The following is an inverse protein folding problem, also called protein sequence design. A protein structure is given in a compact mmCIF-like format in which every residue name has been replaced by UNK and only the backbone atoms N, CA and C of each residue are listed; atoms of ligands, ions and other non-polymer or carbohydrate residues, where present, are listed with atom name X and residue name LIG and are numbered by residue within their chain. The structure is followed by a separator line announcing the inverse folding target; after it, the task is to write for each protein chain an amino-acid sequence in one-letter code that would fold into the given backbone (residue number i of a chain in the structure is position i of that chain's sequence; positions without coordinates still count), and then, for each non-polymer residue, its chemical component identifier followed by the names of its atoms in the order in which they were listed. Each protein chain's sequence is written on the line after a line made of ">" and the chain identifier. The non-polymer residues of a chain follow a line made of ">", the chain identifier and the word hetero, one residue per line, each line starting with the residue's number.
data_IF_812066883273
#
_entry.id   IF_812066883273
#
_cell.length_a   1.000
_cell.length_b   1.000
_cell.length_c   1.000
_cell.angle_alpha   90.00
_cell.angle_beta   90.00
_cell.angle_gamma   90.00
#
_symmetry.space_group_name_H-M   'P 1'
#
loop_
_entity.id
_entity.type
_entity.pdbx_description
1 polymer ?
#
# COMPACT_ATOMS: atom_id res chain seq x y z
N UNK A 1 -21.93 35.33 -68.58
CA UNK A 1 -22.41 36.61 -67.79
C UNK A 1 -21.54 37.02 -66.65
N UNK A 2 -20.77 38.00 -66.54
CA UNK A 2 -21.07 38.81 -65.10
C UNK A 2 -20.81 38.56 -63.74
N UNK A 3 -19.74 38.60 -62.96
CA UNK A 3 -18.41 39.26 -63.23
C UNK A 3 -17.19 39.29 -62.11
N UNK A 4 -15.98 39.88 -62.67
CA UNK A 4 -14.95 39.62 -61.77
C UNK A 4 -14.76 40.47 -60.75
N UNK A 5 -14.22 40.43 -59.66
CA UNK A 5 -13.27 41.46 -59.42
C UNK A 5 -11.94 41.03 -57.96
N UNK A 6 -10.93 40.67 -58.79
CA UNK A 6 -9.62 40.61 -57.55
C UNK A 6 -9.48 41.67 -57.09
N UNK A 7 -8.82 41.46 -55.92
CA UNK A 7 -6.98 42.65 -55.90
C UNK A 7 -6.65 42.03 -53.68
N UNK A 8 -5.62 41.71 -53.76
CA UNK A 8 -5.00 41.69 -53.16
C UNK A 8 -4.26 43.49 -52.06
N UNK A 9 -4.16 42.95 -50.59
CA UNK A 9 -2.69 43.30 -50.22
C UNK A 9 -2.75 43.75 -48.85
N UNK A 10 -1.55 42.56 -48.30
CA UNK A 10 -0.94 43.12 -46.90
C UNK A 10 -0.75 43.93 -45.69
N UNK A 11 -1.28 43.35 -44.75
CA UNK A 11 0.06 43.45 -43.37
C UNK A 11 -0.34 44.01 -42.26
N UNK A 12 0.03 43.52 -41.34
CA UNK A 12 0.58 43.47 -40.13
C UNK A 12 -0.45 42.95 -38.75
N UNK A 13 -0.01 42.27 -37.93
CA UNK A 13 0.00 42.13 -36.14
C UNK A 13 -0.93 42.84 -35.40
N UNK A 14 -1.66 41.76 -34.71
CA UNK A 14 -1.13 41.61 -33.36
C UNK A 14 -2.27 40.14 -33.32
N UNK A 15 -0.77 38.90 -32.90
CA UNK A 15 -0.97 37.43 -32.70
C UNK A 15 -1.53 38.06 -30.54
N UNK A 16 -2.36 38.15 -30.34
CA UNK A 16 -2.53 38.05 -29.11
C UNK A 16 -3.00 36.40 -28.58
N UNK A 17 -2.24 35.39 -29.15
CA UNK A 17 -2.70 34.04 -28.51
C UNK A 17 -2.21 33.69 -27.05
N UNK A 18 -3.18 33.88 -26.18
CA UNK A 18 -3.62 33.61 -25.12
C UNK A 18 -2.89 32.31 -25.14
N UNK A 19 -1.97 31.80 -25.03
CA UNK A 19 -1.29 30.51 -23.94
C UNK A 19 -1.58 30.72 -23.20
N UNK A 20 -3.00 29.54 -23.03
CA UNK A 20 -3.07 29.55 -21.60
C UNK A 20 -2.05 27.83 -21.42
N UNK A 21 -1.10 28.30 -20.58
CA UNK A 21 -0.32 27.48 -20.12
C UNK A 21 -1.13 26.74 -18.96
N UNK A 22 -1.87 25.95 -19.42
CA UNK A 22 -2.18 24.85 -18.20
C UNK A 22 -0.54 24.22 -17.53
N UNK A 23 -0.76 25.20 -16.73
CA UNK A 23 0.13 24.81 -15.16
C UNK A 23 -0.51 23.49 -14.82
N UNK A 24 -0.30 22.23 -15.36
CA UNK A 24 -0.36 20.95 -14.69
C UNK A 24 0.17 21.31 -13.24
N UNK A 25 -0.58 21.83 -12.16
CA UNK A 25 0.20 21.83 -11.37
C UNK A 25 0.40 20.30 -10.69
N UNK A 26 1.69 19.67 -10.87
CA UNK A 26 1.67 18.54 -10.19
C UNK A 26 1.34 18.78 -8.96
N UNK A 27 0.90 17.18 -8.47
CA UNK A 27 -0.46 16.80 -7.67
C UNK A 27 0.34 16.57 -6.19
N UNK A 28 0.15 17.93 -5.69
CA UNK A 28 0.99 18.06 -4.22
C UNK A 28 0.22 17.32 -3.41
N UNK A 29 0.78 15.71 -3.19
CA UNK A 29 0.40 15.06 -2.14
C UNK A 29 0.95 15.78 -0.64
N UNK A 30 0.36 15.70 0.04
CA UNK A 30 0.44 16.51 1.64
C UNK A 30 -0.66 16.74 2.02
N UNK A 31 -0.92 18.06 3.09
CA UNK A 31 -2.03 18.16 4.28
C UNK A 31 -3.09 18.66 3.57
N UNK A 32 -3.61 18.50 2.27
CA UNK A 32 -4.89 18.87 1.63
C UNK A 32 -5.01 20.17 1.58
N UNK A 33 -5.98 21.05 1.28
CA UNK A 33 -6.38 22.24 0.71
C UNK A 33 -6.00 23.48 2.22
N UNK A 34 -6.50 22.71 2.85
CA UNK A 34 -6.07 23.31 4.50
C UNK A 34 -4.88 23.49 4.63
N UNK A 35 -3.86 22.97 4.41
CA UNK A 35 -2.37 22.87 4.75
C UNK A 35 -1.13 22.49 3.40
N UNK A 36 -1.29 23.45 2.53
CA UNK A 36 -1.22 23.74 0.71
C UNK A 36 0.22 23.66 0.84
N UNK A 37 0.96 24.29 1.85
CA UNK A 37 2.51 23.86 1.95
C UNK A 37 3.16 22.95 2.90
N UNK A 38 2.60 21.91 3.43
CA UNK A 38 2.96 20.62 4.13
C UNK A 38 2.67 19.81 3.06
N UNK A 39 3.39 19.90 2.48
CA UNK A 39 4.08 19.01 1.24
C UNK A 39 4.80 17.47 1.85
N UNK A 40 4.28 16.82 1.23
CA UNK A 40 5.34 14.43 1.72
C UNK A 40 6.72 15.15 2.10
N UNK A 41 7.08 14.62 2.62
CA UNK A 41 8.64 14.58 2.86
C UNK A 41 8.88 13.47 1.68
N UNK A 42 10.31 14.00 0.84
CA UNK A 42 10.42 13.36 -0.44
C UNK A 42 11.64 12.37 -0.54
N UNK A 43 12.10 12.22 0.87
CA UNK A 43 13.23 11.86 0.70
C UNK A 43 12.82 10.11 1.58
N UNK A 44 11.70 10.33 2.21
CA UNK A 44 10.82 9.53 2.89
C UNK A 44 9.85 8.73 1.45
N UNK A 45 9.39 9.29 1.37
CA UNK A 45 8.83 8.84 -0.39
C UNK A 45 9.29 8.33 -1.07
N UNK A 46 10.24 8.72 -1.56
CA UNK A 46 11.47 7.64 -2.21
C UNK A 46 11.55 6.41 -1.61
N UNK A 47 12.08 6.71 -0.30
CA UNK A 47 12.54 5.14 0.71
C UNK A 47 11.34 4.17 0.66
N UNK A 48 9.96 4.54 0.62
CA UNK A 48 8.94 3.94 0.52
C UNK A 48 9.18 3.09 -0.58
N UNK A 49 8.70 3.85 -1.57
CA UNK A 49 8.81 3.32 -2.85
C UNK A 49 9.96 2.53 -3.08
N UNK A 50 10.83 2.58 -2.84
CA UNK A 50 12.33 1.74 -3.12
C UNK A 50 12.33 -0.05 -2.76
N UNK A 51 11.15 0.85 -1.46
CA UNK A 51 11.32 -1.04 -0.48
C UNK A 51 10.29 -1.78 -1.04
N UNK A 52 9.05 -1.69 -1.70
CA UNK A 52 8.25 -2.26 -2.49
C UNK A 52 7.58 -2.58 -1.62
N UNK A 53 8.15 -4.00 -0.86
CA UNK A 53 7.33 -5.20 -0.45
C UNK A 53 7.28 -5.09 1.04
N UNK A 54 5.98 -5.21 1.75
CA UNK A 54 5.85 -4.92 3.05
C UNK A 54 5.32 -6.27 3.71
N UNK A 55 5.16 -6.09 5.17
CA UNK A 55 4.04 -7.76 5.95
C UNK A 55 3.12 -6.44 6.40
N UNK A 56 1.86 -7.13 6.39
CA UNK A 56 0.89 -6.54 7.21
C UNK A 56 0.40 -7.36 7.96
N UNK A 57 0.18 -7.29 9.41
CA UNK A 57 0.67 -7.89 10.49
C UNK A 57 -1.38 -7.37 11.12
N UNK A 58 -2.31 -8.35 10.93
CA UNK A 58 -3.40 -7.93 11.71
C UNK A 58 -3.81 -9.08 13.04
N UNK A 59 -3.96 -8.21 14.00
CA UNK A 59 -3.60 -9.18 15.38
C UNK A 59 -3.92 -8.51 16.37
N UNK A 60 -5.11 -9.79 17.33
CA UNK A 60 -5.33 -9.38 18.34
C UNK A 60 -6.47 -10.07 19.29
N UNK A 61 -7.41 -10.10 20.58
CA UNK A 61 -7.79 -11.37 21.33
C UNK A 61 -8.83 -11.93 20.58
N UNK A 62 -9.53 -11.37 19.19
CA UNK A 62 -10.26 -11.85 18.02
C UNK A 62 -9.81 -13.51 17.70
N UNK A 63 -8.29 -13.37 17.49
CA UNK A 63 -7.43 -14.89 16.96
C UNK A 63 -8.22 -16.12 18.04
N UNK A 64 -8.16 -15.99 19.46
CA UNK A 64 -8.84 -16.70 19.91
C UNK A 64 -10.09 -17.61 19.51
N UNK A 65 -10.98 -16.23 18.84
CA UNK A 65 -11.95 -17.09 18.21
C UNK A 65 -11.87 -17.29 16.67
N UNK A 66 -10.71 -17.14 16.21
CA UNK A 66 -10.43 -17.30 15.14
C UNK A 66 -11.60 -16.74 13.63
N UNK A 67 -11.94 -15.47 13.74
CA UNK A 67 -12.95 -14.90 13.28
C UNK A 67 -12.35 -13.05 13.10
N UNK A 68 -13.14 -12.56 11.86
CA UNK A 68 -12.35 -11.25 11.65
C UNK A 68 -11.89 -9.99 12.89
N UNK A 69 -11.02 -9.32 12.81
CA UNK A 69 -10.77 -8.19 13.20
C UNK A 69 -11.76 -7.02 13.39
N UNK A 70 -12.50 -6.73 14.83
CA UNK A 70 -13.32 -5.67 14.47
C UNK A 70 -14.68 -6.27 14.18
N UNK A 71 -15.00 -6.36 13.17
CA UNK A 71 -15.77 -6.76 12.00
C UNK A 71 -16.72 -8.01 12.24
N UNK A 72 -16.14 -9.09 13.27
CA UNK A 72 -17.32 -10.30 13.81
C UNK A 72 -17.45 -9.67 14.71
N UNK A 73 -17.18 -8.83 15.68
CA UNK A 73 -18.27 -8.12 17.08
C UNK A 73 -19.37 -7.80 16.84
N UNK A 74 -19.91 -8.43 17.77
CA UNK A 74 -21.66 -8.33 17.36
C UNK A 74 -22.73 -9.11 16.36
N UNK A 75 -21.46 -9.77 15.58
CA UNK A 75 -21.91 -10.68 14.68
C UNK A 75 -21.84 -12.20 14.45
N UNK A 76 -20.35 -12.36 14.65
CA UNK A 76 -20.15 -13.93 14.76
C UNK A 76 -19.94 -14.33 16.19
N UNK A 77 -19.38 -12.90 16.94
CA UNK A 77 -18.90 -13.17 18.53
C UNK A 77 -19.88 -11.88 18.93
N UNK A 78 -20.30 -12.39 20.03
CA UNK A 78 -21.01 -11.92 20.88
C UNK A 78 -20.72 -10.37 21.40
N UNK A 79 -21.29 -9.03 21.57
CA UNK A 79 -20.76 -8.33 22.11
C UNK A 79 -19.89 -7.63 23.34
N UNK A 80 -20.52 -9.07 24.19
CA UNK A 80 -20.34 -9.22 25.56
C UNK A 80 -19.03 -10.04 25.92
N UNK A 81 -19.08 -11.58 24.97
CA UNK A 81 -17.99 -11.83 24.18
C UNK A 81 -16.66 -11.30 24.14
N UNK A 82 -16.77 -10.72 22.93
CA UNK A 82 -15.40 -10.20 22.38
C UNK A 82 -15.00 -8.90 22.85
N UNK A 83 -15.97 -8.01 23.62
CA UNK A 83 -15.36 -6.74 24.69
C UNK A 83 -14.76 -7.54 25.79
N UNK A 84 -14.32 -9.03 25.80
CA UNK A 84 -13.92 -10.03 27.47
C UNK A 84 -12.66 -10.58 26.86
N UNK A 85 -12.55 -10.95 25.38
CA UNK A 85 -11.54 -11.76 24.99
C UNK A 85 -9.98 -11.66 25.46
N UNK A 86 -9.36 -10.57 25.91
CA UNK A 86 -8.48 -9.82 26.44
C UNK A 86 -7.86 -10.60 27.39
N UNK A 87 -9.01 -10.70 28.25
CA UNK A 87 -9.04 -11.58 29.64
C UNK A 87 -8.01 -12.39 29.81
N UNK A 88 -8.60 -13.60 28.74
CA UNK A 88 -7.87 -15.22 28.04
C UNK A 88 -6.73 -14.27 27.60
N UNK A 89 -6.34 -13.36 26.82
CA UNK A 89 -5.31 -13.12 25.57
C UNK A 89 -4.08 -13.51 26.28
N UNK A 90 -3.49 -14.28 26.51
CA UNK A 90 -1.97 -14.93 26.49
C UNK A 90 -1.32 -15.64 25.51
N UNK A 91 -0.47 -14.30 24.39
CA UNK A 91 0.59 -15.18 23.50
C UNK A 91 1.70 -15.50 24.26
N UNK A 92 1.53 -16.49 24.83
CA UNK A 92 2.99 -17.21 25.58
C UNK A 92 4.33 -17.47 24.33
N UNK A 93 3.81 -17.80 23.25
CA UNK A 93 4.81 -18.09 22.47
C UNK A 93 4.98 -17.05 21.08
N UNK A 94 5.15 -15.26 21.66
CA UNK A 94 5.33 -14.65 20.46
C UNK A 94 6.50 -14.52 20.71
N UNK A 95 7.11 -14.18 19.61
CA UNK A 95 8.25 -13.60 19.26
C UNK A 95 8.60 -12.55 18.56
N UNK A 96 9.42 -11.83 18.75
CA UNK A 96 9.36 -10.36 17.51
C UNK A 96 10.49 -11.28 16.80
N UNK A 97 11.59 -11.61 17.40
CA UNK A 97 12.73 -11.77 16.48
C UNK A 97 12.48 -12.81 15.10
N UNK A 98 11.25 -13.66 15.29
CA UNK A 98 10.71 -14.35 14.31
C UNK A 98 9.72 -14.14 13.70
N UNK A 99 9.24 -13.32 14.19
CA UNK A 99 8.54 -12.19 13.22
C UNK A 99 9.07 -11.48 12.11
N UNK A 100 9.96 -10.68 12.79
CA UNK A 100 10.71 -9.64 11.47
C UNK A 100 11.48 -11.03 10.58
N UNK A 101 12.35 -12.27 11.34
CA UNK A 101 12.89 -13.01 10.77
C UNK A 101 12.11 -13.96 9.36
N UNK A 102 10.80 -14.07 9.32
CA UNK A 102 9.69 -14.35 8.52
C UNK A 102 9.42 -13.02 7.74
N UNK A 103 9.71 -12.41 8.22
CA UNK A 103 9.57 -10.84 6.75
C UNK A 103 10.54 -10.41 5.84
N UNK A 104 11.61 -10.60 7.06
CA UNK A 104 13.19 -10.43 6.41
C UNK A 104 13.35 -11.80 5.20
N UNK A 105 13.25 -13.03 5.82
CA UNK A 105 13.47 -14.17 4.69
C UNK A 105 12.07 -14.16 3.72
N UNK A 106 10.83 -13.15 3.71
CA UNK A 106 9.88 -13.59 2.61
C UNK A 106 10.45 -12.25 1.84
N UNK A 107 11.76 -11.70 1.66
CA UNK A 107 12.31 -10.65 1.25
C UNK A 107 11.29 -9.13 1.50
N UNK A 108 10.47 -9.17 2.46
CA UNK A 108 10.09 -8.01 2.70
C UNK A 108 10.87 -6.63 3.83
N UNK A 109 10.64 -5.21 3.38
CA UNK A 109 11.50 -4.68 3.68
C UNK A 109 10.65 -3.60 4.77
N UNK A 110 9.79 -3.50 5.35
CA UNK A 110 8.69 -3.04 5.95
C UNK A 110 7.63 -4.01 6.65
N UNK A 111 7.26 -3.68 8.08
CA UNK A 111 6.73 -4.35 9.33
C UNK A 111 5.39 -2.99 8.97
N UNK A 112 4.22 -3.45 9.12
CA UNK A 112 2.89 -2.52 9.86
C UNK A 112 2.02 -3.15 10.51
N UNK A 113 1.85 -3.19 11.97
CA UNK A 113 1.33 -3.77 12.84
C UNK A 113 0.09 -2.91 13.24
N UNK A 114 -1.20 -3.75 13.18
CA UNK A 114 -2.19 -3.07 13.81
C UNK A 114 -2.42 -2.74 14.99
N UNK A 115 -1.99 -1.42 15.35
CA UNK A 115 -1.12 -1.15 17.17
C UNK A 115 -3.01 -1.41 17.45
N UNK A 116 -3.62 -0.23 16.90
CA UNK A 116 -5.31 -0.72 17.33
C UNK A 116 -6.08 -0.61 16.19
N UNK A 117 -6.94 -2.02 16.22
CA UNK A 117 -7.87 -2.34 14.93
C UNK A 117 -9.46 -1.27 15.37
N UNK A 118 -10.26 -1.60 14.71
CA UNK A 118 -11.94 -0.41 15.16
C UNK A 118 -12.32 -1.65 16.56
N UNK A 119 -12.23 -2.63 16.89
CA UNK A 119 -12.53 -3.04 18.18
C UNK A 119 -12.15 -2.43 18.94
N UNK A 120 -10.91 -1.44 19.26
CA UNK A 120 -10.42 -0.10 20.34
C UNK A 120 -9.23 -0.98 20.65
N UNK A 121 -9.08 -2.40 20.48
CA UNK A 121 -8.38 -3.02 21.34
C UNK A 121 -6.50 -2.59 21.03
N UNK A 122 -5.52 -1.91 21.92
CA UNK A 122 -4.22 -1.47 21.96
C UNK A 122 -3.36 -2.38 22.16
N UNK A 123 -2.60 -2.89 20.81
CA UNK A 123 -1.44 -3.81 21.07
C UNK A 123 -0.12 -3.67 22.01
N UNK A 124 -0.32 -2.42 22.30
CA UNK A 124 0.61 -2.17 23.44
C UNK A 124 0.05 -1.24 24.74
N UNK A 125 0.78 -1.27 25.72
CA UNK A 125 0.36 -1.05 27.24
C UNK A 125 -0.32 0.85 26.90
N UNK A 126 -0.99 1.33 26.68
CA UNK A 126 -1.45 2.50 26.54
C UNK A 126 -1.72 3.44 28.05
N UNK A 127 -1.30 4.38 28.07
CA UNK A 127 -1.87 5.30 28.64
C UNK A 127 -2.76 6.12 29.37
N UNK A 128 -4.00 5.76 27.62
CA UNK A 128 -5.40 6.46 28.17
C UNK A 128 -6.04 5.48 27.63
N UNK A 129 -6.00 4.08 27.80
CA UNK A 129 -7.38 3.13 27.69
C UNK A 129 -6.87 1.47 28.55
N UNK A 130 -7.38 1.01 29.32
CA UNK A 130 -7.48 0.03 29.92
C UNK A 130 -7.72 -1.02 29.05
N UNK A 131 -8.19 -1.02 28.02
CA UNK A 131 -8.70 -1.90 26.94
C UNK A 131 -7.20 -2.20 25.84
N UNK A 132 -6.45 -2.69 26.35
CA UNK A 132 -5.13 -2.35 25.86
C UNK A 132 -4.02 -4.25 26.34
N UNK A 133 -2.70 -3.98 25.57
CA UNK A 133 -2.22 -5.40 26.06
C UNK A 133 -1.86 -5.70 27.29
N UNK A 134 -1.69 -3.79 28.15
CA UNK A 134 -1.11 -4.31 29.61
C UNK A 134 -2.08 -5.07 30.63
N UNK A 135 -3.11 -4.71 30.31
CA UNK A 135 -4.48 -5.17 30.54
C UNK A 135 -4.50 -6.30 30.28
N UNK A 136 -3.89 -7.76 29.80
CA UNK A 136 -4.19 -8.78 29.32
C UNK A 136 -3.34 -9.40 30.36
N UNK A 137 -3.40 -11.15 30.53
CA UNK A 137 -2.73 -12.01 31.17
C UNK A 137 -1.24 -12.05 31.20
N UNK A 138 -1.18 -11.31 30.09
CA UNK A 138 0.30 -12.01 29.17
C UNK A 138 1.06 -10.27 29.80
N UNK A 139 0.63 -9.69 30.58
CA UNK A 139 1.28 -7.96 30.79
C UNK A 139 1.44 -7.41 30.32
N UNK A 140 2.20 -7.25 29.03
CA UNK A 140 3.23 -6.33 28.34
C UNK A 140 2.72 -6.14 26.95
N UNK A 141 2.89 -5.12 26.53
CA UNK A 141 2.82 -4.46 25.24
C UNK A 141 3.67 -5.28 24.21
N UNK A 142 3.08 -5.24 23.23
CA UNK A 142 4.31 -6.05 21.97
C UNK A 142 5.16 -5.22 21.14
N UNK A 143 4.54 -4.24 21.00
CA UNK A 143 5.11 -2.87 20.07
C UNK A 143 7.01 -2.45 20.29
N UNK A 144 7.32 -2.60 21.48
CA UNK A 144 8.20 -2.01 22.14
C UNK A 144 9.32 -3.34 21.12
N UNK A 145 9.08 -4.61 21.82
CA UNK A 145 9.69 -5.78 21.82
C UNK A 145 10.38 -6.20 19.65
N UNK A 146 8.84 -5.45 18.97
CA UNK A 146 8.75 -5.75 17.82
C UNK A 146 9.37 -4.67 17.33
N UNK A 147 9.66 -3.17 17.58
CA UNK A 147 10.42 -2.08 17.33
C UNK A 147 11.98 -2.24 17.85
N UNK A 148 12.62 -3.06 18.59
CA UNK A 148 13.37 -3.17 19.15
C UNK A 148 14.43 -4.23 17.76
N UNK A 149 13.84 -5.38 17.87
CA UNK A 149 13.70 -6.26 16.84
C UNK A 149 14.27 -6.21 15.22
N UNK A 150 12.74 -5.08 14.46
CA UNK A 150 13.08 -3.95 13.52
C UNK A 150 14.38 -3.61 13.34
N UNK A 151 14.86 -2.58 14.33
CA UNK A 151 15.88 -2.16 14.44
C UNK A 151 17.10 -2.83 14.55
N UNK A 152 17.33 -4.01 15.14
CA UNK A 152 18.30 -4.76 15.14
C UNK A 152 18.62 -5.51 13.97
N UNK A 153 17.65 -6.09 13.09
CA UNK A 153 17.51 -6.91 12.07
C UNK A 153 17.62 -6.19 10.35
N UNK A 154 17.11 -4.43 10.54
CA UNK A 154 17.25 -3.59 9.33
C UNK A 154 15.71 -3.48 9.05
N UNK A 155 15.07 -3.87 9.81
CA UNK A 155 13.71 -3.58 9.00
C UNK A 155 12.95 -2.62 9.49
N UNK A 156 12.24 -1.71 8.21
CA UNK A 156 11.37 -0.71 8.64
C UNK A 156 10.05 -0.88 9.35
N UNK A 157 9.63 -0.01 10.20
CA UNK A 157 8.60 -0.23 11.52
C UNK A 157 7.47 0.54 10.52
N UNK A 158 6.26 0.54 11.14
CA UNK A 158 5.11 1.46 10.67
C UNK A 158 4.43 1.16 11.50
N UNK A 159 3.31 1.21 11.68
CA UNK A 159 1.68 1.28 12.77
C UNK A 159 0.34 1.25 11.58
N UNK A 160 -0.11 0.49 11.68
CA UNK A 160 -1.59 0.91 11.72
C UNK A 160 -2.68 1.46 12.65
N UNK A 161 -3.14 2.50 12.63
CA UNK A 161 -4.13 2.75 13.73
C UNK A 161 -5.55 3.40 13.03
N UNK A 162 -6.41 2.39 13.53
CA UNK A 162 -7.92 2.70 13.11
C UNK A 162 -8.65 4.13 13.82
N UNK A 163 -9.00 5.15 13.15
CA UNK A 163 -9.63 6.33 13.53
C UNK A 163 -10.96 5.55 14.14
N UNK A 164 -11.47 4.69 13.21
CA UNK A 164 -12.98 4.15 13.73
C UNK A 164 -12.71 3.55 15.52
N UNK A 165 -13.40 3.16 16.36
CA UNK A 165 -13.21 2.51 17.64
C UNK A 165 -14.66 2.63 18.08
N UNK A 166 -14.84 0.85 17.84
CA UNK A 166 -16.38 0.84 18.14
C UNK A 166 -16.36 0.14 19.94
N UNK A 167 -15.40 0.08 20.79
CA UNK A 167 -15.26 0.62 22.16
C UNK A 167 -15.44 1.31 22.72
N UNK A 168 -15.01 3.03 22.53
CA UNK A 168 -14.46 3.85 23.03
C UNK A 168 -15.73 4.34 23.28
N UNK A 169 -16.21 5.09 24.57
CA UNK A 169 -17.36 5.38 24.37
C UNK A 169 -18.10 6.94 23.98
N UNK A 170 -16.84 7.66 23.80
CA UNK A 170 -17.10 9.29 23.09
C UNK A 170 -16.75 8.88 21.66
N UNK A 171 -16.15 7.74 21.15
CA UNK A 171 -16.59 7.37 19.95
C UNK A 171 -18.32 7.53 19.33
N UNK A 172 -19.14 8.64 18.73
CA UNK A 172 -20.06 8.35 18.32
C UNK A 172 -20.88 7.44 17.60
N UNK A 173 -19.96 6.75 16.60
CA UNK A 173 -20.71 5.46 16.39
C UNK A 173 -20.75 4.24 16.60
N UNK A 174 -21.79 3.51 16.65
CA UNK A 174 -22.03 2.48 17.10
C UNK A 174 -22.21 1.15 16.96
N UNK A 175 -21.29 0.38 16.55
CA UNK A 175 -21.53 -1.37 15.99
C UNK A 175 -21.05 -2.67 16.80
N UNK A 176 -21.75 -3.30 15.91
CA UNK A 176 -23.12 -3.39 15.18
C UNK A 176 -24.35 -2.68 15.17
N UNK A 177 -25.10 -2.01 14.46
CA UNK A 177 -26.29 -0.90 15.09
C UNK A 177 -27.23 -1.77 13.69
N UNK A 178 -28.36 -1.58 13.66
CA UNK A 178 -29.66 -2.48 12.72
C UNK A 178 -30.08 -1.08 11.93
N UNK A 179 -29.30 0.14 11.73
CA UNK A 179 -29.43 0.72 10.52
C UNK A 179 -28.23 1.61 10.36
N UNK A 180 -26.63 0.51 10.62
CA UNK A 180 -25.54 1.00 10.63
C UNK A 180 -24.86 0.96 9.15
N UNK A 181 -25.19 2.11 8.39
CA UNK A 181 -24.26 2.45 7.33
C UNK A 181 -23.96 3.54 6.91
N UNK A 182 -22.52 2.98 6.55
CA UNK A 182 -21.29 3.86 6.93
C UNK A 182 -21.05 5.54 5.33
N UNK A 183 -22.44 5.14 4.78
CA UNK A 183 -22.36 6.21 4.24
C UNK A 183 -24.08 6.96 4.28
N UNK A 184 -24.59 7.06 5.11
CA UNK A 184 -25.51 7.84 5.51
C UNK A 184 -25.33 8.90 6.89
N UNK A 185 -24.93 10.09 6.55
CA UNK A 185 -24.18 11.03 6.83
C UNK A 185 -25.48 11.34 8.53
N UNK A 186 -25.49 10.99 9.39
CA UNK A 186 -26.32 11.33 10.84
C UNK A 186 -26.18 12.90 11.29
N UNK A 187 -27.29 13.80 11.21
CA UNK A 187 -26.94 14.92 12.08
C UNK A 187 -25.79 15.12 13.15
N UNK A 188 -24.93 15.33 12.53
CA UNK A 188 -23.63 15.76 13.07
C UNK A 188 -23.56 17.34 14.09
N UNK A 189 -24.95 17.94 14.14
CA UNK A 189 -25.07 19.28 14.24
C UNK A 189 -25.99 18.95 16.09
N UNK A 190 -26.04 18.01 16.68
CA UNK A 190 -26.16 17.63 18.04
C UNK A 190 -24.92 18.01 18.66
N UNK A 191 -25.27 19.61 19.97
CA UNK A 191 -23.87 19.29 20.51
C UNK A 191 -23.54 18.40 21.80
N UNK A 192 -24.50 16.91 21.94
CA UNK A 192 -23.59 16.53 22.19
C UNK A 192 -22.67 15.40 21.60
N UNK A 193 -22.90 14.87 20.40
CA UNK A 193 -22.11 14.21 19.02
C UNK A 193 -20.82 15.13 19.03
N UNK A 194 -20.84 16.60 19.04
CA UNK A 194 -19.53 17.28 18.86
C UNK A 194 -18.78 17.21 20.03
N UNK A 195 -19.50 17.23 21.47
CA UNK A 195 -18.39 17.78 22.27
C UNK A 195 -18.15 15.41 22.63
N UNK A 196 -18.81 14.61 22.77
CA UNK A 196 -18.51 13.43 22.32
C UNK A 196 -17.48 13.39 21.85
N UNK A 197 -17.27 13.66 20.29
CA UNK A 197 -16.05 13.38 18.80
C UNK A 197 -14.66 14.34 19.77
N UNK A 198 -15.18 15.58 20.10
CA UNK A 198 -13.86 16.39 20.73
C UNK A 198 -13.11 15.67 21.82
N UNK A 199 -14.07 14.82 22.46
CA UNK A 199 -13.22 14.51 23.55
C UNK A 199 -12.26 13.17 23.22
N UNK A 200 -12.94 12.18 21.87
CA UNK A 200 -12.41 11.30 21.48
C UNK A 200 -11.42 11.62 20.47
N UNK A 201 -11.65 12.57 19.63
CA UNK A 201 -10.25 13.32 18.45
C UNK A 201 -8.63 13.66 20.01
N UNK A 202 -8.77 14.23 20.94
CA UNK A 202 -7.96 14.44 21.71
C UNK A 202 -7.68 13.07 22.20
N UNK A 203 -8.07 11.98 22.73
CA UNK A 203 -8.04 10.33 23.19
C UNK A 203 -7.21 10.04 22.13
N UNK A 204 -7.32 10.20 20.98
CA UNK A 204 -6.28 10.02 19.69
C UNK A 204 -5.92 10.24 19.21
N UNK A 205 -5.39 11.68 19.26
CA UNK A 205 -4.13 12.31 19.18
C UNK A 205 -3.18 12.12 20.09
N UNK A 206 -3.98 11.56 21.46
CA UNK A 206 -2.64 11.34 22.70
C UNK A 206 -2.17 10.30 22.51
N UNK A 207 -2.78 9.01 21.76
CA UNK A 207 -2.45 7.59 21.80
C UNK A 207 -1.71 7.69 20.61
N UNK A 208 -1.85 8.67 19.21
CA UNK A 208 -0.71 8.68 17.97
C UNK A 208 0.67 9.52 18.44
N UNK A 209 0.48 10.02 19.74
CA UNK A 209 1.45 11.09 20.07
C UNK A 209 2.51 9.58 20.63
N UNK A 210 1.70 9.11 21.67
CA UNK A 210 2.20 8.20 22.74
C UNK A 210 3.22 6.59 21.23
N UNK A 211 2.73 7.16 20.15
CA UNK A 211 2.94 6.08 19.31
C UNK A 211 4.28 6.62 18.53
N UNK A 212 4.21 7.73 18.28
CA UNK A 212 5.22 8.64 17.37
C UNK A 212 5.94 8.33 18.37
N UNK A 213 6.37 8.85 19.89
CA UNK A 213 7.58 8.98 20.93
C UNK A 213 7.78 7.86 21.05
N UNK A 214 7.02 6.78 21.54
CA UNK A 214 7.41 6.07 22.12
C UNK A 214 7.74 5.07 21.33
N UNK A 215 7.68 4.53 20.00
CA UNK A 215 8.01 3.78 19.01
C UNK A 215 8.34 4.15 17.63
N UNK A 216 8.80 5.22 17.40
CA UNK A 216 9.23 6.18 16.16
C UNK A 216 8.88 5.33 14.76
N UNK A 217 7.42 5.11 14.58
CA UNK A 217 7.62 4.54 13.43
C UNK A 217 7.69 5.50 12.05
N UNK A 218 7.77 4.76 11.05
CA UNK A 218 8.00 5.25 9.79
C UNK A 218 7.16 5.95 8.98
N UNK A 219 6.17 4.94 9.11
CA UNK A 219 4.79 5.49 8.97
C UNK A 219 3.55 4.94 9.13
N UNK A 220 2.65 5.53 9.48
CA UNK A 220 1.17 5.44 10.30
C UNK A 220 0.01 5.22 9.21
N UNK A 221 -0.47 4.45 8.84
CA UNK A 221 -1.70 3.43 8.08
C UNK A 221 -3.16 3.74 9.19
N UNK A 222 -3.71 4.57 8.30
CA UNK A 222 -5.21 4.68 8.61
C UNK A 222 -5.90 4.31 8.37
N UNK A 223 -7.30 3.61 9.17
CA UNK A 223 -8.32 3.13 8.34
C UNK A 223 -9.12 3.40 9.06
N UNK A 224 -10.56 3.43 8.79
CA UNK A 224 -11.88 3.73 10.05
C UNK A 224 -12.11 5.18 9.68
N UNK A 225 -11.58 5.85 8.76
CA UNK A 225 -11.96 7.43 8.19
C UNK A 225 -13.33 7.34 7.50
N UNK A 226 -13.97 5.81 7.19
CA UNK A 226 -15.39 6.28 6.43
C UNK A 226 -16.52 6.48 7.46
N UNK A 227 -16.24 6.63 8.53
CA UNK A 227 -17.41 6.74 10.13
C UNK A 227 -17.72 7.72 9.89
N UNK A 228 -19.15 8.28 9.37
CA UNK A 228 -20.17 9.15 9.13
C UNK A 228 -19.56 10.57 10.69
N UNK A 229 -19.17 10.12 11.88
CA UNK A 229 -18.47 11.40 12.43
C UNK A 229 -17.26 11.93 11.91
N UNK A 230 -16.39 11.18 11.23
CA UNK A 230 -15.50 11.58 11.07
C UNK A 230 -15.28 12.83 9.89
N UNK A 231 -14.58 13.73 9.77
CA UNK A 231 -15.02 14.58 8.61
C UNK A 231 -13.20 15.12 8.18
N UNK A 232 -13.35 15.66 7.24
CA UNK A 232 -12.52 15.85 6.01
C UNK A 232 -11.40 17.14 6.94
N UNK A 233 -12.22 17.97 7.87
CA UNK A 233 -11.44 18.59 7.99
C UNK A 233 -10.44 18.35 9.69
N UNK A 234 -11.62 16.78 10.09
CA UNK A 234 -10.62 16.50 11.26
C UNK A 234 -9.06 15.75 10.50
N UNK A 235 -9.59 14.99 9.23
CA UNK A 235 -8.59 14.13 9.06
C UNK A 235 -7.26 15.22 8.46
N UNK A 236 -7.43 16.49 7.81
CA UNK A 236 -6.22 17.31 7.83
C UNK A 236 -5.65 18.16 8.77
N UNK A 237 -6.16 18.53 10.01
CA UNK A 237 -5.82 18.59 11.23
C UNK A 237 -5.04 17.51 11.86
N UNK A 238 -5.32 16.63 12.11
CA UNK A 238 -4.91 15.12 12.20
C UNK A 238 -3.70 15.20 11.44
N UNK A 239 -3.45 15.03 10.31
CA UNK A 239 -2.24 15.11 9.11
C UNK A 239 -1.11 16.12 9.88
N UNK A 240 -1.83 17.53 9.88
CA UNK A 240 -1.28 18.50 10.06
C UNK A 240 -0.26 18.21 11.60
N UNK A 241 -1.37 17.84 12.60
CA UNK A 241 -0.71 17.72 14.00
C UNK A 241 0.07 16.29 13.72
N UNK A 242 -0.07 15.23 13.23
CA UNK A 242 1.16 14.53 13.45
C UNK A 242 2.71 14.62 12.31
N UNK A 243 2.39 15.76 11.21
CA UNK A 243 3.65 15.80 10.86
C UNK A 243 4.43 17.16 11.53
N UNK A 244 3.78 17.64 12.63
CA UNK A 244 4.33 18.38 13.40
C UNK A 244 4.86 17.99 14.57
N UNK A 245 4.69 16.28 14.55
CA UNK A 245 5.24 16.00 15.66
C UNK A 245 6.59 14.87 15.35
N UNK A 246 6.44 14.65 13.83
CA UNK A 246 7.59 14.29 13.14
C UNK A 246 7.34 14.31 11.65
N UNK A 247 8.30 15.14 11.11
CA UNK A 247 8.15 16.46 9.74
C UNK A 247 8.23 14.98 8.63
N UNK A 248 9.34 13.83 8.81
CA UNK A 248 9.11 12.15 7.45
C UNK A 248 8.70 11.61 7.87
N UNK A 249 7.31 11.76 8.72
CA UNK A 249 5.96 10.66 9.25
C UNK A 249 5.32 10.22 7.18
N UNK A 250 5.34 9.46 7.42
CA UNK A 250 4.48 9.19 5.90
C UNK A 250 3.20 8.66 6.68
N UNK A 251 2.11 9.11 6.01
CA UNK A 251 0.66 9.03 6.51
C UNK A 251 0.30 8.64 4.77
N UNK A 252 -0.74 7.28 4.66
CA UNK A 252 -2.12 7.14 3.81
C UNK A 252 -2.94 8.14 4.18
N UNK A 253 -3.79 7.98 2.61
CA UNK A 253 -4.80 8.53 2.09
C UNK A 253 -6.21 8.76 2.80
N UNK A 254 -6.16 7.49 3.99
CA UNK A 254 -7.34 7.18 4.55
C UNK A 254 -7.22 7.74 6.06
N UNK A 255 -6.46 8.42 6.31
CA UNK A 255 -6.50 9.78 7.31
C UNK A 255 -7.49 10.73 6.95
N UNK A 256 -8.23 10.89 5.68
CA UNK A 256 -8.63 11.82 5.22
C UNK A 256 -10.33 11.16 4.25
N UNK A 257 -11.44 11.43 4.61
CA UNK A 257 -12.64 11.35 4.02
C UNK A 257 -12.80 12.28 2.91
N UNK A 258 -12.29 13.01 2.45
CA UNK A 258 -11.75 13.84 1.15
C UNK A 258 -11.47 13.00 -0.09
N UNK A 259 -11.01 11.53 -0.14
CA UNK A 259 -11.01 11.07 -1.15
C UNK A 259 -12.27 10.47 -1.32
N UNK A 260 -12.48 10.19 -3.16
CA UNK A 260 -13.68 10.01 -3.55
C UNK A 260 -13.77 8.59 -3.85
N UNK A 261 -14.48 7.51 -2.92
CA UNK A 261 -14.32 6.60 -2.87
C UNK A 261 -13.29 5.20 -2.83
N UNK A 262 -14.02 4.18 -3.11
CA UNK A 262 -12.59 2.60 -3.21
C UNK A 262 -12.19 2.19 -4.62
N UNK A 263 -13.16 2.89 -5.45
CA UNK A 263 -12.92 2.26 -6.83
C UNK A 263 -11.61 3.80 -7.56
N UNK A 264 -12.60 4.84 -7.31
CA UNK A 264 -12.27 5.81 -7.75
C UNK A 264 -10.75 6.70 -7.66
N UNK A 265 -9.50 5.81 -8.25
CA UNK A 265 -8.20 6.56 -8.66
C UNK A 265 -8.33 8.09 -8.75
N UNK A 266 -8.36 8.85 -7.68
CA UNK A 266 -7.11 9.69 -7.62
C UNK A 266 -7.56 10.99 -8.69
N UNK A 267 -8.81 11.52 -8.00
CA UNK A 267 -9.17 12.94 -8.67
C UNK A 267 -9.37 14.12 -8.09
N UNK A 268 -9.54 14.30 -6.35
CA UNK A 268 -9.55 15.50 -5.91
C UNK A 268 -8.30 15.74 -5.29
N UNK A 269 -7.91 16.72 -5.42
CA UNK A 269 -6.74 17.58 -5.01
C UNK A 269 -7.28 18.54 -3.77
N UNK A 270 -7.80 18.18 -3.32
CA UNK A 270 -9.00 18.63 -1.38
C UNK A 270 -8.47 17.39 -0.70
N UNK A 271 -7.45 16.31 -0.73
CA UNK A 271 -7.83 15.81 0.93
C UNK A 271 -5.94 15.72 1.62
N UNK A 272 -5.95 15.57 2.95
CA UNK A 272 -4.52 14.73 2.96
C UNK A 272 -4.38 13.44 2.84
N UNK A 273 -3.16 13.05 2.63
CA UNK A 273 -2.10 12.02 2.74
C UNK A 273 -0.87 11.85 1.50
N UNK A 274 -0.32 11.27 1.75
CA UNK A 274 1.01 10.85 0.96
C UNK A 274 1.25 9.87 -0.28
N UNK A 275 0.12 9.02 0.00
CA UNK A 275 -0.27 7.82 -0.85
C UNK A 275 -1.76 7.10 -0.63
N UNK A 276 -1.92 6.64 -1.70
CA UNK A 276 -3.14 6.01 -1.79
C UNK A 276 -2.81 4.60 -1.53
N UNK A 277 -4.48 3.69 -1.45
CA UNK A 277 -4.48 2.34 -0.49
C UNK A 277 -5.73 1.68 -1.35
N UNK A 278 -4.76 0.92 -2.21
CA UNK A 278 -5.73 0.01 -2.89
C UNK A 278 -5.90 -1.02 -1.80
N UNK A 279 -7.16 -1.49 -1.63
CA UNK A 279 -7.12 -2.68 -1.12
C UNK A 279 -7.56 -4.27 -1.47
N UNK A 280 -7.35 -5.35 -1.54
CA UNK A 280 -8.07 -6.37 -1.68
C UNK A 280 -7.70 -6.45 -3.73
N UNK A 281 -7.31 -5.71 -3.80
CA UNK A 281 -7.43 -5.34 -5.46
C UNK A 281 -5.85 -4.76 -5.49
N UNK A 282 -5.02 -5.01 -7.04
CA UNK A 282 -3.83 -4.31 -7.31
C UNK A 282 -4.46 -2.99 -7.70
N UNK A 283 -3.84 -1.94 -7.56
CA UNK A 283 -3.55 -0.29 -8.19
C UNK A 283 -3.28 -0.97 -9.74
N UNK A 284 -4.55 0.48 -10.01
CA UNK A 284 -3.54 0.54 -12.07
C UNK A 284 -2.04 1.24 -11.67
N UNK A 285 -1.81 1.12 -13.31
CA UNK A 285 -0.28 1.53 -13.46
C UNK A 285 -0.14 3.04 -12.90
N UNK A 286 0.20 4.09 -12.08
CA UNK A 286 0.29 5.32 -12.18
C UNK A 286 1.92 5.81 -11.14
N UNK A 287 2.12 6.30 -12.09
CA UNK A 287 3.66 6.99 -11.79
C UNK A 287 4.01 8.29 -10.97
N UNK A 288 2.67 8.49 -10.75
CA UNK A 288 2.21 10.78 -10.74
C UNK A 288 1.89 10.56 -9.12
N UNK A 289 0.91 9.40 -8.71
CA UNK A 289 0.59 9.34 -7.42
C UNK A 289 1.32 7.76 -7.09
N UNK A 290 2.05 8.18 -5.93
CA UNK A 290 2.12 6.60 -4.93
C UNK A 290 1.11 6.01 -4.58
N UNK A 291 0.98 4.80 -4.17
CA UNK A 291 0.19 4.11 -3.84
C UNK A 291 0.42 2.58 -3.11
N UNK A 292 0.12 2.13 -2.26
CA UNK A 292 0.41 0.80 -1.71
C UNK A 292 -0.93 0.32 -1.50
N UNK A 293 -0.88 -1.42 -2.32
CA UNK A 293 -1.98 -2.41 -2.46
C UNK A 293 -2.10 -2.93 -0.97
N UNK A 294 -2.94 -3.07 -0.26
CA UNK A 294 -3.01 -3.80 0.91
C UNK A 294 -3.29 -5.26 0.76
N UNK A 295 -3.51 -6.48 0.33
CA UNK A 295 -3.65 -7.64 0.56
C UNK A 295 -3.93 -8.69 1.62
N UNK A 296 -4.66 -9.51 1.66
CA UNK A 296 -4.51 -11.00 2.74
C UNK A 296 -3.57 -12.09 1.84
N UNK A 297 -3.08 -12.77 2.93
CA UNK A 297 -2.64 -14.01 2.54
C UNK A 297 -3.61 -15.39 1.94
N UNK A 298 -4.49 -14.62 2.88
CA UNK A 298 -5.81 -15.74 2.81
C UNK A 298 -6.70 -15.13 2.69
N UNK A 299 -8.05 -15.45 3.49
CA UNK A 299 -9.12 -15.01 2.91
C UNK A 299 -9.82 -13.69 3.80
N UNK A 300 -8.97 -13.61 5.09
CA UNK A 300 -9.46 -12.91 5.99
C UNK A 300 -8.06 -11.90 6.47
N UNK A 301 -8.45 -11.05 7.32
CA UNK A 301 -7.45 -9.84 8.05
C UNK A 301 -6.73 -11.05 9.17
N UNK A 302 -7.37 -11.12 10.19
CA UNK A 302 -7.30 -11.73 11.28
C UNK A 302 -6.77 -13.28 10.80
N UNK A 303 -6.36 -13.93 12.34
CA UNK A 303 -6.60 -15.15 11.67
C UNK A 303 -7.60 -16.36 12.00
N UNK A 304 -7.62 -16.73 11.28
CA UNK A 304 -9.02 -17.93 10.68
C UNK A 304 -7.88 -19.64 10.96
N UNK A 305 -8.72 -20.68 11.50
CA UNK A 305 -8.62 -22.19 11.35
C UNK A 305 -8.58 -22.66 10.34
N UNK A 306 -7.75 -23.09 9.63
CA UNK A 306 -8.11 -23.67 8.21
C UNK A 306 -8.27 -22.99 7.29
N UNK A 307 -8.24 -22.02 7.30
CA UNK A 307 -8.28 -20.51 5.81
C UNK A 307 -7.99 -21.02 4.67
N UNK A 308 -8.24 -20.44 3.57
CA UNK A 308 -7.33 -21.15 2.27
C UNK A 308 -6.56 -19.55 2.37
N UNK A 309 -4.99 -20.50 1.66
CA UNK A 309 -4.19 -20.06 1.62
C UNK A 309 -3.68 -19.40 -0.30
N UNK A 310 -3.48 -18.31 -0.39
CA UNK A 310 -3.39 -17.85 -1.91
C UNK A 310 -2.22 -18.87 -2.55
N UNK A 311 -2.02 -18.68 -3.10
CA UNK A 311 -1.33 -20.32 -4.15
C UNK A 311 -0.09 -19.23 -4.37
N UNK A 312 0.91 -20.50 -4.17
CA UNK A 312 2.70 -19.52 -4.71
C UNK A 312 2.35 -18.77 -6.05
N UNK A 313 1.71 -18.98 -7.09
CA UNK A 313 1.90 -18.20 -8.17
C UNK A 313 0.70 -16.98 -8.16
N UNK A 314 -0.46 -16.88 -7.01
CA UNK A 314 -1.42 -15.66 -6.52
C UNK A 314 -0.37 -15.18 -5.83
N UNK A 315 0.12 -15.01 -4.84
CA UNK A 315 1.18 -14.49 -4.16
C UNK A 315 2.33 -13.34 -5.24
N UNK A 316 3.23 -14.50 -5.35
CA UNK A 316 4.10 -13.82 -6.31
C UNK A 316 3.37 -12.97 -7.74
N UNK A 317 2.59 -13.07 -8.22
CA UNK A 317 1.92 -12.83 -9.62
C UNK A 317 1.30 -11.31 -8.82
N UNK A 318 0.53 -11.24 -7.71
CA UNK A 318 0.26 -10.31 -7.05
C UNK A 318 1.24 -9.19 -6.77
N UNK A 319 2.60 -9.51 -5.78
CA UNK A 319 3.46 -8.96 -5.79
C UNK A 319 3.93 -8.16 -7.15
N UNK A 320 4.22 -8.93 -8.17
CA UNK A 320 4.83 -8.53 -9.63
C UNK A 320 4.00 -7.53 -10.11
N UNK A 321 2.28 -7.64 -10.55
CA UNK A 321 1.56 -6.73 -10.73
C UNK A 321 1.63 -5.99 -10.39
N UNK A 322 1.86 -5.65 -8.55
CA UNK A 322 1.81 -4.26 -8.03
C UNK A 322 3.24 -3.75 -8.51
N UNK A 323 4.08 -3.84 -7.68
CA UNK A 323 5.19 -3.26 -8.35
C UNK A 323 5.87 -2.60 -10.12
N UNK A 324 5.06 -3.83 -11.17
CA UNK A 324 4.63 -3.08 -12.45
C UNK A 324 3.80 -1.80 -12.33
N UNK A 325 2.62 -1.98 -11.81
CA UNK A 325 1.84 -0.36 -11.50
C UNK A 325 2.45 0.38 -10.71
N UNK A 326 3.83 0.27 -10.56
CA UNK A 326 4.27 1.61 -9.97
C UNK A 326 4.10 1.49 -8.72
N UNK A 327 3.89 0.52 -7.76
CA UNK A 327 3.29 0.47 -6.24
C UNK A 327 3.66 -0.26 -5.24
N UNK A 328 3.56 -0.39 -4.12
CA UNK A 328 3.92 -1.21 -2.89
C UNK A 328 2.72 -2.09 -3.01
N UNK A 329 3.49 -3.72 -2.51
CA UNK A 329 2.74 -4.01 -1.68
C UNK A 329 2.78 -4.38 -0.40
N UNK A 330 1.32 -4.32 0.41
CA UNK A 330 1.39 -4.51 2.37
C UNK A 330 0.39 -5.80 2.11
N UNK A 331 1.36 -6.83 2.56
CA UNK A 331 1.23 -8.54 2.56
C UNK A 331 0.60 -8.90 3.85
N UNK A 332 -0.57 -9.19 3.54
CA UNK A 332 -0.69 -9.47 5.47
C UNK A 332 -0.82 -10.68 5.75
N UNK A 333 0.06 -11.04 6.63
CA UNK A 333 -0.58 -12.40 7.51
C UNK A 333 -1.55 -11.74 9.10
N UNK A 334 -2.46 -13.24 9.39
CA UNK A 334 -2.96 -13.42 10.51
C UNK A 334 -1.92 -14.01 11.83
N UNK A 335 -1.45 -13.65 12.68
CA UNK A 335 -0.98 -14.50 13.27
C UNK A 335 -2.22 -15.48 14.92
N UNK A 336 -1.69 -16.36 14.99
CA UNK A 336 -2.52 -17.11 16.26
C UNK A 336 -2.70 -16.84 17.30
N UNK A 337 -3.44 -16.97 18.42
CA UNK A 337 -3.47 -16.46 19.80
C UNK A 337 -2.15 -16.32 20.32
N UNK A 338 -1.77 -17.56 20.47
CA UNK A 338 -0.53 -17.80 20.89
C UNK A 338 0.86 -17.57 20.84
N UNK A 339 0.66 -15.76 20.17
CA UNK A 339 1.69 -15.15 19.23
C UNK A 339 2.21 -15.39 18.20
N UNK A 340 2.07 -16.89 17.54
CA UNK A 340 3.15 -17.78 16.42
C UNK A 340 2.82 -16.86 14.93
N UNK A 341 3.25 -17.02 14.03
CA UNK A 341 2.47 -16.92 12.40
C UNK A 341 2.47 -18.22 12.22
N UNK A 342 1.31 -18.63 11.59
CA UNK A 342 0.98 -19.84 11.10
C UNK A 342 2.26 -20.51 10.15
N UNK A 343 2.44 -21.75 10.56
CA UNK A 343 3.40 -22.59 9.43
C UNK A 343 3.12 -22.49 8.73
N UNK A 344 1.67 -22.39 7.70
CA UNK A 344 1.22 -22.21 6.51
C UNK A 344 1.52 -21.41 5.62
N UNK A 345 1.30 -20.30 6.84
CA UNK A 345 1.40 -18.57 5.94
C UNK A 345 2.84 -18.44 5.80
N UNK A 346 3.74 -18.60 7.06
CA UNK A 346 5.09 -18.89 7.01
C UNK A 346 5.98 -19.86 5.55
N UNK A 347 5.82 -20.87 5.21
CA UNK A 347 5.91 -21.50 3.72
C UNK A 347 5.76 -20.74 2.87
N UNK A 348 4.26 -20.23 2.56
CA UNK A 348 3.91 -19.40 2.01
C UNK A 348 4.89 -18.31 1.31
N UNK A 349 5.04 -17.34 2.69
CA UNK A 349 6.18 -16.42 2.56
C UNK A 349 7.42 -16.69 2.08
N UNK A 350 7.96 -17.99 2.69
CA UNK A 350 9.04 -18.23 2.10
C UNK A 350 9.21 -18.73 0.53
N UNK A 351 8.25 -19.13 -0.11
CA UNK A 351 8.03 -19.30 -1.18
C UNK A 351 8.59 -18.00 -2.13
N UNK A 352 7.74 -17.30 -1.81
CA UNK A 352 8.25 -15.49 -2.48
C UNK A 352 9.30 -15.40 -2.31
N UNK A 353 10.09 -15.44 -0.74
CA UNK A 353 11.63 -15.03 -0.71
C UNK A 353 12.70 -15.85 -1.05
N UNK A 354 11.95 -17.13 -1.51
CA UNK A 354 12.97 -17.91 -2.67
C UNK A 354 13.23 -17.56 -3.95
N UNK A 355 11.98 -16.91 -4.87
CA UNK A 355 12.11 -16.60 -5.88
C UNK A 355 12.68 -14.90 -5.92
N UNK A 356 12.40 -13.99 -4.83
CA UNK A 356 13.09 -12.88 -4.94
C UNK A 356 14.61 -13.11 -4.40
N UNK A 357 15.12 -13.78 -3.86
CA UNK A 357 16.70 -14.30 -3.84
C UNK A 357 17.31 -14.39 -5.28
N UNK A 358 16.39 -14.96 -6.30
CA UNK A 358 17.00 -14.95 -7.60
C UNK A 358 17.10 -13.55 -8.02
N UNK A 359 15.23 -13.02 -8.26
CA UNK A 359 14.90 -11.96 -8.56
C UNK A 359 14.93 -10.39 -8.65
N UNK A 360 15.39 -10.61 -6.90
CA UNK A 360 14.85 -9.22 -6.06
C UNK A 360 15.25 -8.12 -6.99
N UNK A 361 16.38 -7.90 -7.66
CA UNK A 361 17.16 -6.70 -8.25
C UNK A 361 15.64 -5.79 -9.56
N UNK A 362 14.59 -7.33 -10.07
CA UNK A 362 13.59 -6.67 -10.56
C UNK A 362 12.32 -5.71 -10.23
N UNK A 363 12.67 -6.28 -8.70
CA UNK A 363 11.64 -5.55 -7.73
C UNK A 363 12.23 -4.70 -7.04
N UNK A 364 13.30 -4.30 -6.14
CA UNK A 364 13.72 -2.99 -5.54
C UNK A 364 14.52 -1.76 -6.09
N UNK A 365 13.96 -0.80 -5.50
CA UNK A 365 14.52 0.18 -5.89
C UNK A 365 13.97 0.69 -7.78
N UNK A 366 13.58 -0.03 -7.87
CA UNK A 366 12.62 -0.19 -9.62
C UNK A 366 11.64 0.89 -9.71
N UNK A 367 10.92 1.34 -10.98
CA UNK A 367 9.79 1.87 -11.12
C UNK A 367 8.68 1.03 -12.58
N UNK A 368 7.69 1.11 -12.15
CA UNK A 368 6.73 0.42 -13.10
C UNK A 368 7.34 1.21 -14.57
N UNK A 369 6.38 0.16 -15.82
CA UNK A 369 6.84 0.38 -17.04
C UNK A 369 8.12 -0.06 -17.83
N UNK A 370 8.57 -0.53 -18.83
CA UNK A 370 7.97 0.76 -19.35
C UNK A 370 6.61 -0.01 -20.11
N UNK A 371 6.23 -1.32 -20.63
CA UNK A 371 4.94 -2.05 -20.52
C UNK A 371 4.44 -1.79 -19.69
N UNK A 372 2.99 -1.32 -19.79
CA UNK A 372 1.81 -1.58 -18.42
C UNK A 372 1.64 -3.22 -18.42
N UNK A 373 1.06 -3.54 -16.98
CA UNK A 373 0.59 -4.85 -16.72
C UNK A 373 0.19 -5.48 -17.42
N UNK A 374 -0.10 -6.70 -17.62
CA UNK A 374 -1.11 -7.57 -18.35
C UNK A 374 -1.39 -8.63 -17.68
N UNK A 375 -2.63 -9.29 -18.51
CA UNK A 375 -2.56 -10.73 -17.25
C UNK A 375 -1.17 -11.65 -17.70
N UNK A 376 -0.32 -11.55 -18.64
CA UNK A 376 0.90 -13.15 -18.85
C UNK A 376 2.24 -11.90 -18.87
N UNK A 377 2.13 -9.87 -18.73
CA UNK A 377 3.48 -9.78 -18.76
C UNK A 377 3.49 -8.69 -17.96
N UNK A 378 4.49 -8.36 -17.34
CA UNK A 378 4.42 -6.78 -16.37
C UNK A 378 6.46 -6.69 -16.86
N UNK A 379 6.37 -5.17 -16.63
CA UNK A 379 7.61 -4.57 -16.67
C UNK A 379 7.66 -3.91 -15.58
N UNK A 380 9.52 -3.56 -15.15
CA UNK A 380 9.68 -2.75 -14.54
C UNK A 380 11.00 -2.26 -14.81
N UNK A 381 12.07 -0.87 -14.66
CA UNK A 381 13.10 -0.15 -14.52
C UNK A 381 13.22 0.25 -13.94
N UNK A 382 15.05 0.26 -14.17
CA UNK A 382 16.11 1.00 -12.84
C UNK A 382 17.12 1.20 -13.84
N UNK A 383 18.17 2.24 -13.44
CA UNK A 383 19.04 2.33 -14.42
C UNK A 383 18.87 2.32 -15.99
N UNK A 384 20.12 1.46 -16.13
CA UNK A 384 19.52 1.41 -18.06
C UNK A 384 19.04 -0.20 -17.99
N UNK A 385 18.12 -0.31 -17.37
CA UNK A 385 17.53 -1.51 -17.28
C UNK A 385 15.97 -2.10 -17.20
N UNK A 386 16.11 -2.51 -18.29
CA UNK A 386 13.96 -2.93 -18.24
C UNK A 386 14.13 -4.25 -17.60
N UNK A 387 13.12 -4.75 -16.54
CA UNK A 387 12.84 -6.29 -16.34
C UNK A 387 11.78 -6.18 -16.96
N UNK A 388 11.53 -7.44 -17.54
CA UNK A 388 10.41 -8.28 -18.36
C UNK A 388 9.81 -9.39 -17.35
N UNK A 389 8.86 -9.36 -16.71
CA UNK A 389 8.56 -10.45 -16.03
C UNK A 389 6.90 -11.43 -16.76
N UNK A 390 7.84 -12.68 -17.00
CA UNK A 390 6.93 -13.30 -18.02
C UNK A 390 5.80 -14.40 -16.95
N UNK A 391 4.28 -13.62 -17.00
CA UNK A 391 3.76 -14.19 -15.75
C UNK A 391 3.07 -15.72 -16.66
N UNK A 392 3.32 -16.59 -16.19
CA UNK A 392 3.15 -18.58 -16.68
C UNK A 392 2.36 -17.93 -18.43
N UNK A 393 3.60 -18.07 -19.02
CA UNK A 393 2.72 -17.71 -20.55
C UNK A 393 3.40 -18.89 -21.35
N UNK A 394 3.00 -19.66 -21.90
CA UNK A 394 3.10 -20.60 -23.09
C UNK A 394 3.78 -19.84 -24.60
N UNK A 395 4.07 -18.48 -24.34
CA UNK A 395 4.54 -17.78 -25.68
C UNK A 395 5.43 -18.35 -25.81
N UNK A 396 5.99 -18.36 -27.25
CA UNK A 396 7.34 -18.66 -27.81
C UNK A 396 8.19 -17.26 -28.34
N UNK A 397 7.19 -16.72 -28.38
CA UNK A 397 7.87 -15.18 -28.75
C UNK A 397 6.76 -14.61 -28.58
N UNK A 398 7.38 -13.07 -27.92
CA UNK A 398 7.07 -12.12 -27.22
C UNK A 398 7.03 -10.68 -28.05
N UNK A 399 6.53 -10.17 -29.06
CA UNK A 399 6.61 -8.47 -29.95
C UNK A 399 6.48 -7.26 -28.79
N UNK A 400 6.89 -6.73 -28.54
CA UNK A 400 6.83 -5.77 -28.25
C UNK A 400 7.41 -3.64 -28.67
N UNK A 401 6.55 -2.80 -28.73
CA UNK A 401 7.06 -1.44 -29.21
C UNK A 401 8.23 -1.17 -28.63
N UNK A 402 9.18 -0.68 -29.70
CA UNK A 402 10.32 -0.64 -28.81
C UNK A 402 11.04 0.71 -29.69
N UNK A 403 11.86 1.51 -28.66
CA UNK A 403 12.40 3.05 -29.43
C UNK A 403 13.29 3.21 -30.53
N UNK A 404 13.17 3.38 -31.91
CA UNK A 404 14.56 3.26 -32.60
C UNK A 404 15.48 3.53 -32.35
N UNK A 405 15.57 4.72 -31.57
CA UNK A 405 16.91 5.33 -31.14
C UNK A 405 17.38 4.76 -29.43
N UNK A 406 16.97 3.69 -28.98
CA UNK A 406 17.18 2.85 -27.98
C UNK A 406 17.89 1.53 -28.52
N UNK A 407 19.23 1.07 -27.97
CA UNK A 407 19.77 0.16 -28.63
C UNK A 407 19.92 -0.74 -26.87
N UNK A 408 19.47 -1.85 -27.45
CA UNK A 408 19.74 -2.86 -26.30
C UNK A 408 20.83 -3.66 -26.72
N UNK A 409 21.74 -3.46 -25.60
CA UNK A 409 23.28 -3.99 -25.62
C UNK A 409 23.58 -5.54 -25.31
N UNK A 410 22.32 -5.55 -24.16
CA UNK A 410 22.47 -7.44 -24.06
C UNK A 410 20.41 -7.82 -23.65
N UNK A 411 20.58 -8.85 -23.81
CA UNK A 411 19.26 -9.62 -23.08
C UNK A 411 19.39 -10.95 -22.92
N UNK A 412 18.68 -11.10 -21.44
CA UNK A 412 19.26 -12.34 -20.58
C UNK A 412 18.23 -12.66 -20.23
N UNK A 413 18.05 -13.88 -18.92
CA UNK A 413 17.18 -13.89 -17.96
C UNK A 413 17.93 -14.00 -16.53
N UNK A 414 17.52 -13.03 -15.48
CA UNK A 414 18.24 -12.68 -14.44
C UNK A 414 18.43 -13.44 -13.59
N UNK A 415 18.01 -14.97 -13.57
CA UNK A 415 18.40 -15.40 -12.54
C UNK A 415 19.74 -16.48 -12.70
N UNK A 416 20.05 -16.46 -14.08
CA UNK A 416 20.86 -17.87 -14.31
C UNK A 416 22.27 -16.74 -15.94
N UNK A 417 22.06 -15.24 -16.24
CA UNK A 417 22.49 -14.85 -17.35
C UNK A 417 22.31 -15.44 -19.11
N UNK A 418 21.55 -16.76 -18.99
CA UNK A 418 21.69 -17.08 -20.21
C UNK A 418 20.76 -15.79 -21.29
N UNK A 419 21.44 -15.91 -22.06
CA UNK A 419 20.86 -14.97 -23.45
C UNK A 419 19.87 -15.08 -23.81
N UNK A 420 19.15 -14.36 -24.49
CA UNK A 420 17.94 -14.23 -24.66
C UNK A 420 17.93 -13.80 -26.39
N UNK A 421 18.15 -14.81 -27.77
CA UNK A 421 17.65 -13.72 -29.01
C UNK A 421 16.87 -12.75 -29.07
N UNK A 422 17.29 -11.63 -29.83
CA UNK A 422 15.97 -10.66 -29.78
C UNK A 422 16.08 -10.41 -31.28
N UNK A 423 14.80 -10.29 -32.52
CA UNK A 423 14.93 -9.65 -33.42
C UNK A 423 14.38 -8.56 -33.50
N UNK A 424 15.24 -7.20 -33.86
CA UNK A 424 14.90 -6.01 -33.88
C UNK A 424 14.51 -5.55 -35.10
N UNK A 425 13.05 -4.73 -35.06
CA UNK A 425 12.68 -4.15 -36.31
C UNK A 425 13.48 -2.42 -35.89
N UNK A 426 12.77 -1.63 -36.86
CA UNK A 426 12.31 -0.18 -36.88
C UNK A 426 11.72 0.29 -35.49
N UNK A 427 10.20 -0.42 -35.25
CA UNK A 427 9.64 0.01 -34.12
C UNK A 427 9.46 -1.01 -32.95
N UNK A 428 9.65 -2.04 -33.26
CA UNK A 428 9.43 -3.70 -32.10
C UNK A 428 10.66 -3.76 -32.12
N UNK A 429 10.96 -5.04 -31.33
CA UNK A 429 11.65 -5.97 -30.55
C UNK A 429 10.95 -7.53 -31.00
N UNK A 430 11.47 -8.60 -31.16
CA UNK A 430 10.48 -9.74 -30.62
C UNK A 430 11.69 -10.66 -30.34
N UNK A 431 10.74 -10.90 -28.62
CA UNK A 431 12.04 -11.84 -27.84
C UNK A 431 11.95 -13.32 -28.21
N UNK A 432 12.92 -14.08 -28.39
CA UNK A 432 12.36 -15.53 -28.63
C UNK A 432 12.37 -16.02 -27.35
N UNK A 433 11.69 -17.24 -27.05
CA UNK A 433 11.65 -17.43 -25.86
C UNK A 433 12.17 -19.15 -25.89
N UNK A 434 12.51 -19.78 -25.04
CA UNK A 434 12.32 -21.36 -24.78
C UNK A 434 11.26 -22.16 -24.85
N UNK A 435 11.14 -23.11 -25.04
CA UNK A 435 10.09 -24.03 -25.41
C UNK A 435 9.53 -24.05 -23.81
N UNK A 436 10.49 -24.08 -22.49
CA UNK A 436 10.33 -24.03 -21.46
C UNK A 436 10.71 -22.91 -20.78
N UNK A 437 10.02 -21.96 -20.22
CA UNK A 437 10.88 -20.78 -19.15
C UNK A 437 11.48 -21.15 -17.98
N UNK A 438 12.62 -20.76 -17.60
CA UNK A 438 13.59 -21.04 -16.29
C UNK A 438 12.61 -20.99 -15.13
N UNK A 439 11.26 -20.24 -14.66
CA UNK A 439 10.88 -20.36 -13.60
C UNK A 439 9.18 -20.33 -14.03
N UNK A 440 8.04 -21.51 -13.82
CA UNK A 440 6.85 -21.75 -14.31
C UNK A 440 5.88 -20.42 -13.18
N UNK A 441 6.10 -19.88 -12.45
CA UNK A 441 5.27 -18.98 -11.77
C UNK A 441 5.76 -17.49 -12.55
N UNK A 442 7.04 -17.26 -12.50
CA UNK A 442 7.41 -16.22 -13.21
C UNK A 442 8.83 -16.05 -13.62
N UNK A 443 8.86 -15.64 -14.98
CA UNK A 443 10.75 -15.94 -15.02
C UNK A 443 10.97 -14.60 -15.83
N UNK A 444 11.96 -13.75 -15.35
CA UNK A 444 12.39 -12.36 -15.84
C UNK A 444 13.11 -12.19 -16.65
N UNK A 445 13.38 -11.62 -17.45
CA UNK A 445 14.36 -10.81 -18.32
C UNK A 445 14.78 -9.19 -18.27
N UNK A 446 16.07 -9.55 -18.61
CA UNK A 446 16.67 -7.88 -18.53
C UNK A 446 17.05 -7.62 -19.70
N UNK A 447 16.66 -6.35 -20.10
CA UNK A 447 17.05 -5.43 -21.04
C UNK A 447 18.01 -4.60 -21.03
N UNK A 448 19.23 -4.39 -20.96
CA UNK A 448 20.35 -3.65 -20.73
C UNK A 448 20.41 -2.65 -22.04
N UNK A 449 20.18 -1.63 -21.72
CA UNK A 449 20.22 -0.67 -22.42
C UNK A 449 21.08 0.65 -22.76
N UNK A 450 21.65 1.34 -23.68
CA UNK A 450 22.94 2.59 -23.73
C UNK A 450 22.36 3.38 -23.37
N UNK A 451 21.26 3.73 -22.74
CA UNK A 451 20.84 5.02 -21.64
C UNK A 451 20.18 4.45 -20.31
N UNK A 452 19.59 5.94 -19.41
CA UNK A 452 18.48 5.18 -18.74
C UNK A 452 17.46 4.82 -19.07
N UNK A 453 16.65 3.74 -18.59
CA UNK A 453 15.31 3.24 -19.49
C UNK A 453 14.33 4.00 -19.16
N UNK A 454 14.32 4.92 -17.64
CA UNK A 454 13.52 5.84 -17.51
C UNK A 454 13.14 7.13 -18.52
N UNK A 455 14.06 6.89 -19.70
CA UNK A 455 14.17 7.78 -20.52
C UNK A 455 12.94 7.49 -21.87
N UNK A 456 12.68 6.03 -21.37
CA UNK A 456 11.92 5.18 -22.22
C UNK A 456 10.59 5.39 -21.76
N UNK A 457 9.57 6.68 -22.51
CA UNK A 457 8.07 7.30 -21.55
C UNK A 457 7.19 5.40 -21.68
N UNK A 458 6.47 5.66 -20.55
CA UNK A 458 5.41 4.17 -20.59
C UNK A 458 4.18 4.61 -21.65
N UNK A 459 4.19 2.95 -22.77
CA UNK A 459 3.96 2.63 -23.74
C UNK A 459 2.54 2.19 -23.29
N UNK A 460 1.46 3.06 -23.47
CA UNK A 460 -0.12 2.26 -23.51
C UNK A 460 -0.74 1.17 -24.22
N UNK A 461 -1.33 0.13 -23.79
CA UNK A 461 -1.65 -1.14 -24.44
C UNK A 461 -1.66 -1.42 -26.07
N UNK A 462 -0.84 -2.31 -25.71
CA UNK A 462 -0.52 -3.31 -27.34
C UNK A 462 -1.96 -3.82 -27.65
N UNK A 463 -2.93 -2.92 -28.88
CA UNK A 463 -3.49 -3.49 -30.24
C UNK A 463 -2.56 -5.09 -30.39
N UNK A 464 -3.03 -5.96 -30.40
CA UNK A 464 -2.52 -7.32 -30.96
C UNK A 464 -3.43 -7.30 -32.13
#
# INVERSE_FOLDING_TARGET
>A
MRYEMKIYLKNVVALLGLIFVHNLSAQSLGGGEANPDLLTNKEALKSFQDMRFGMFIHWGPVSLRGTEIGWSRGKQVSKEDYDQLYKEFDPVLFNAAEWVKTAKGAGMKYIVLTSKHHDGFSLWDSKYTDYDMGSTPYGKGILKDLVEECKKQGMVFGTYYSIADWYHPDNPVIYPADDYQFHVEKDFEDAQTKARMERYVLFMKNQLKELIEDYDPAFIWFDGEWEWAWSHQMGMDLYAYLRGLKEDLLINNRVDKGRVGMEETMKSIQYAGDYATPEQQVGAFNMETPWETCMTIATQWAWKANDKIKSKEECIQTLLKTVGGDGNLLFNVGPMADGRIEKRQIDRLKEIGDWLNLNGDSVYGTRGGPYLPTDYMVSTRKDSKIFLHLLNTKKTKIKLPFPKDVKINKAYFLHDSQEVTIDKSKTAITINLPDNLPDEVASVIVLELNKPAMAIPPIERMNY
#
